data_IF_312465299761
#
_entry.id   IF_312465299761
#
_cell.length_a   1.000
_cell.length_b   1.000
_cell.length_c   1.000
_cell.angle_alpha   90.00
_cell.angle_beta   90.00
_cell.angle_gamma   90.00
#
_symmetry.space_group_name_H-M   'P 1'
#
loop_
_entity.id
_entity.type
_entity.pdbx_description
1 polymer ?
#
# COMPACT_ATOMS: atom_id res chain seq x y z
N UNK A 1 -7.83 -1.65 -11.05
CA UNK A 1 -5.88 -0.68 -11.00
C UNK A 1 -6.06 -0.30 -12.11
N UNK A 2 -5.59 0.72 -12.68
CA UNK A 2 -4.66 1.37 -13.83
C UNK A 2 -4.04 2.53 -13.54
N UNK A 3 -2.90 1.43 -14.03
CA UNK A 3 -1.28 2.59 -13.66
C UNK A 3 -1.32 3.14 -15.12
N UNK A 4 -1.06 4.29 -15.25
CA UNK A 4 -0.06 5.19 -16.38
C UNK A 4 1.06 5.35 -16.13
N UNK A 5 1.88 5.48 -17.43
CA UNK A 5 3.39 5.46 -17.48
C UNK A 5 4.48 4.57 -17.15
N UNK A 6 5.33 4.42 -17.18
CA UNK A 6 6.37 3.35 -16.71
C UNK A 6 6.63 3.34 -15.33
N UNK A 7 6.15 1.84 -14.91
CA UNK A 7 6.23 0.82 -13.56
C UNK A 7 6.99 -0.27 -14.22
N UNK A 8 7.68 -0.85 -13.04
CA UNK A 8 8.01 -2.33 -13.07
C UNK A 8 7.17 -2.74 -11.87
N UNK A 9 7.57 -4.46 -12.23
CA UNK A 9 6.25 -5.48 -10.67
C UNK A 9 7.30 -6.44 -10.56
N UNK A 10 8.18 -6.58 -9.59
CA UNK A 10 8.72 -8.16 -8.93
C UNK A 10 8.18 -8.79 -8.05
N UNK A 11 8.33 -10.09 -8.17
CA UNK A 11 7.61 -10.94 -7.04
C UNK A 11 8.67 -10.71 -6.09
N UNK A 12 7.56 -10.55 -4.70
CA UNK A 12 8.79 -10.58 -3.42
C UNK A 12 8.85 -12.15 -3.41
N UNK A 13 9.77 -12.66 -3.24
CA UNK A 13 10.64 -13.75 -2.22
C UNK A 13 9.71 -14.52 -1.62
N UNK A 14 9.07 -15.78 -1.70
CA UNK A 14 8.21 -16.21 -0.72
C UNK A 14 8.82 -16.32 0.77
N UNK A 15 10.17 -15.96 1.37
CA UNK A 15 10.33 -16.06 2.61
C UNK A 15 10.02 -15.04 3.00
N UNK A 16 10.49 -14.06 2.12
CA UNK A 16 10.20 -11.93 2.64
C UNK A 16 8.44 -11.95 2.39
N UNK A 17 7.70 -12.43 1.95
CA UNK A 17 6.51 -12.34 1.70
C UNK A 17 5.81 -12.80 3.45
N UNK A 18 6.34 -14.06 3.59
CA UNK A 18 6.21 -15.04 4.47
C UNK A 18 6.58 -13.61 6.09
N UNK A 19 7.84 -12.76 5.57
CA UNK A 19 8.05 -12.20 6.93
C UNK A 19 7.48 -10.87 7.07
N UNK A 20 6.86 -10.00 5.74
CA UNK A 20 6.21 -9.35 5.81
C UNK A 20 4.96 -9.44 6.48
N UNK A 21 4.22 -10.81 5.83
CA UNK A 21 2.98 -11.17 6.59
C UNK A 21 2.90 -11.06 8.11
N UNK A 22 3.84 -11.95 8.23
CA UNK A 22 4.82 -11.97 10.02
C UNK A 22 4.33 -10.57 11.02
N UNK A 23 4.90 -9.61 10.37
CA UNK A 23 5.19 -8.53 10.83
C UNK A 23 3.87 -7.45 10.53
N UNK A 24 3.30 -8.04 9.25
CA UNK A 24 2.58 -7.03 9.67
C UNK A 24 1.02 -7.24 9.77
N UNK A 25 0.68 -8.89 10.06
CA UNK A 25 -0.64 -8.65 10.96
C UNK A 25 -1.12 -8.13 12.01
N UNK A 26 -0.67 -8.44 12.80
CA UNK A 26 -0.58 -7.74 14.22
C UNK A 26 -0.90 -6.72 14.04
N UNK A 27 -0.48 -5.15 13.41
CA UNK A 27 -0.72 -4.24 12.69
C UNK A 27 -1.84 -3.52 12.15
N UNK A 28 -2.32 -4.80 10.77
CA UNK A 28 -3.20 -4.95 10.49
C UNK A 28 -4.76 -5.34 11.39
N UNK A 29 -4.61 -6.60 12.01
CA UNK A 29 -5.23 -6.82 13.20
C UNK A 29 -5.92 -5.70 13.92
N UNK A 30 -4.86 -4.92 14.45
CA UNK A 30 -5.05 -3.85 15.44
C UNK A 30 -5.79 -2.53 14.85
N UNK A 31 -5.75 -2.51 13.19
CA UNK A 31 -6.39 -1.28 12.77
C UNK A 31 -7.54 -1.27 12.26
N UNK A 32 -7.64 -2.64 12.03
CA UNK A 32 -9.24 -2.96 11.69
C UNK A 32 -9.98 -3.39 12.35
N UNK A 33 -9.69 -3.68 13.89
CA UNK A 33 -9.78 -3.99 15.35
C UNK A 33 -10.72 -5.49 15.38
N UNK A 34 -10.20 -6.37 14.34
CA UNK A 34 -11.14 -7.42 14.10
C UNK A 34 -9.44 -8.29 13.60
N UNK A 35 -9.65 -9.72 14.67
CA UNK A 35 -8.83 -11.15 13.92
C UNK A 35 -9.38 -11.30 12.26
N UNK A 36 -8.11 -11.30 11.83
CA UNK A 36 -7.93 -11.62 9.86
C UNK A 36 -8.31 -13.27 9.85
N UNK A 37 -8.90 -13.60 9.37
CA UNK A 37 -8.95 -15.34 9.26
C UNK A 37 -8.40 -15.72 8.34
N UNK A 38 -7.94 -15.09 6.84
CA UNK A 38 -6.99 -15.73 6.10
C UNK A 38 -5.40 -14.99 6.24
N UNK A 39 -4.83 -15.81 5.74
CA UNK A 39 -3.53 -15.09 5.48
C UNK A 39 -3.18 -13.16 4.56
N UNK A 40 -3.01 -12.80 5.04
CA UNK A 40 -2.83 -11.46 4.50
C UNK A 40 -2.24 -11.74 2.75
N UNK A 41 -2.78 -11.43 1.86
CA UNK A 41 -1.76 -11.44 0.54
C UNK A 41 -0.69 -10.72 0.40
N UNK A 42 0.56 -10.60 0.05
CA UNK A 42 1.49 -9.71 -0.24
C UNK A 42 1.14 -9.77 -2.13
N UNK A 43 1.39 -8.59 -2.35
CA UNK A 43 0.43 -8.47 -3.79
C UNK A 43 2.05 -8.80 -4.82
N UNK A 44 3.43 -8.34 -4.29
CA UNK A 44 4.28 -8.02 -5.38
C UNK A 44 4.76 -6.58 -4.45
N UNK A 45 6.63 -6.47 -5.34
CA UNK A 45 6.93 -5.24 -5.16
C UNK A 45 6.42 -4.51 -6.41
N UNK A 46 6.16 -3.16 -6.52
CA UNK A 46 5.66 -2.04 -7.36
C UNK A 46 6.73 -0.72 -7.80
N UNK A 47 7.48 -0.66 -8.59
CA UNK A 47 8.39 0.47 -8.72
C UNK A 47 7.89 1.10 -9.79
N UNK A 48 7.49 2.58 -9.11
CA UNK A 48 6.81 3.92 -9.91
C UNK A 48 7.85 4.86 -10.73
N UNK A 49 8.30 4.57 -12.08
CA UNK A 49 9.57 5.61 -12.30
C UNK A 49 8.47 7.51 -12.90
N UNK A 50 9.72 8.25 -12.94
CA UNK A 50 9.51 9.35 -13.08
C UNK A 50 7.86 9.45 -14.34
N UNK A 51 6.84 10.20 -13.95
CA UNK A 51 5.74 9.84 -15.25
C UNK A 51 4.83 8.93 -14.80
N UNK A 52 5.14 8.08 -14.06
CA UNK A 52 3.77 7.13 -13.73
C UNK A 52 2.66 7.30 -12.97
N UNK A 53 1.95 7.12 -12.69
CA UNK A 53 0.60 7.48 -12.35
C UNK A 53 -0.04 6.35 -11.55
N UNK A 54 -1.53 6.47 -10.71
CA UNK A 54 -2.29 5.32 -10.33
C UNK A 54 -3.49 6.11 -10.58
N UNK A 55 -4.36 5.29 -11.35
CA UNK A 55 -5.82 6.12 -10.94
C UNK A 55 -6.49 5.94 -9.98
N UNK A 56 -7.48 6.83 -9.88
CA UNK A 56 -8.37 6.15 -8.37
C UNK A 56 -8.94 5.16 -8.74
N UNK A 57 -8.94 4.57 -7.38
CA UNK A 57 -9.59 2.78 -7.50
C UNK A 57 -9.97 2.90 -5.98
N UNK A 58 -10.87 1.95 -5.80
CA UNK A 58 -10.94 1.15 -4.21
C UNK A 58 -10.30 -0.44 -4.52
N UNK A 59 -9.29 -0.45 -3.35
CA UNK A 59 -8.59 -1.99 -3.32
C UNK A 59 -10.37 -3.08 -3.33
N UNK A 60 -9.66 -4.40 -3.67
CA UNK A 60 -11.46 -4.70 -3.64
C UNK A 60 -12.21 -5.49 -2.93
N UNK A 61 -13.27 -4.15 -2.72
CA UNK A 61 -14.25 -3.76 -1.53
C UNK A 61 -14.78 -5.13 -0.86
N UNK A 62 -14.84 -6.20 -1.93
CA UNK A 62 -15.42 -7.26 -1.31
C UNK A 62 -14.74 -8.48 -1.05
N UNK A 63 -13.20 -8.51 -0.92
CA UNK A 63 -12.44 -9.19 -0.98
C UNK A 63 -11.70 -8.87 0.41
N UNK A 64 -11.48 -7.87 0.75
CA UNK A 64 -10.13 -7.17 2.03
C UNK A 64 -11.27 -6.43 2.85
N UNK A 65 -10.75 -6.53 3.74
CA UNK A 65 -11.11 -5.81 5.28
C UNK A 65 -10.17 -4.79 5.59
N UNK A 66 -9.22 -4.82 5.60
CA UNK A 66 -7.72 -4.11 5.38
C UNK A 66 -6.59 -3.85 4.08
N UNK A 67 -6.23 -2.89 3.91
CA UNK A 67 -4.93 -2.90 2.77
C UNK A 67 -4.18 -1.88 3.03
N UNK A 68 -2.69 -2.22 3.00
CA UNK A 68 -1.42 -1.50 3.39
C UNK A 68 -0.37 -1.30 2.15
N UNK A 69 0.51 -0.65 2.32
CA UNK A 69 0.88 -0.06 0.98
C UNK A 69 2.18 0.07 1.91
N UNK A 70 3.09 -0.87 1.97
CA UNK A 70 4.63 -0.12 2.86
C UNK A 70 5.55 0.23 1.55
N UNK A 71 5.97 1.37 1.88
CA UNK A 71 7.60 2.09 1.33
C UNK A 71 8.81 1.28 1.72
N UNK A 72 8.93 0.43 0.54
CA UNK A 72 10.35 0.03 0.51
C UNK A 72 11.80 0.36 0.22
N UNK A 73 11.26 1.13 -0.59
CA UNK A 73 12.44 2.14 -1.39
C UNK A 73 11.94 3.27 -1.56
N UNK A 74 12.41 4.63 -1.67
CA UNK A 74 12.83 5.85 -2.71
C UNK A 74 13.73 6.44 -3.07
N UNK A 75 13.97 6.59 -4.14
CA UNK A 75 15.09 7.32 -4.53
C UNK A 75 14.61 9.33 -3.81
N UNK A 76 15.67 9.37 -3.16
CA UNK A 76 15.67 10.91 -2.04
C UNK A 76 16.18 12.08 -3.34
N UNK A 77 16.58 11.36 -4.55
CA UNK A 77 16.85 12.86 -5.44
C UNK A 77 15.76 12.75 -6.33
N UNK A 78 14.90 12.32 -5.95
CA UNK A 78 13.40 12.32 -6.53
C UNK A 78 12.57 13.51 -5.68
N UNK A 79 11.30 14.44 -6.11
CA UNK A 79 10.63 14.75 -5.56
C UNK A 79 9.60 13.26 -4.84
N UNK A 80 8.96 14.29 -3.49
CA UNK A 80 7.81 13.23 -2.82
C UNK A 80 6.91 12.73 -4.07
N UNK A 81 6.79 11.35 -3.92
CA UNK A 81 5.22 11.31 -5.03
C UNK A 81 4.18 10.78 -3.68
N UNK A 82 3.40 11.87 -3.33
CA UNK A 82 2.70 11.40 -2.78
C UNK A 82 1.26 10.08 -3.09
N UNK A 83 0.78 9.42 -1.77
CA UNK A 83 -0.73 9.07 -2.03
C UNK A 83 -1.64 9.86 -1.75
N UNK A 84 -2.79 10.07 -2.83
CA UNK A 84 -3.78 10.94 -2.74
C UNK A 84 -4.66 9.79 -2.56
N UNK A 85 -5.47 10.21 -1.11
CA UNK A 85 -6.52 9.85 -0.75
C UNK A 85 -7.64 10.25 -0.57
N UNK A 86 -8.76 9.48 -0.81
CA UNK A 86 -10.38 10.34 -0.88
C UNK A 86 -11.31 9.48 -0.57
N UNK A 87 -12.12 10.16 0.44
CA UNK A 87 -13.07 8.96 0.80
C UNK A 87 -13.62 9.49 2.28
N UNK A 88 -14.98 8.86 2.84
CA UNK A 88 -15.54 9.43 3.80
C UNK A 88 -14.67 9.65 5.05
N UNK A 89 -14.14 8.78 5.62
CA UNK A 89 -13.18 8.66 6.70
C UNK A 89 -11.95 9.47 6.65
N UNK A 90 -11.59 10.77 5.59
CA UNK A 90 -11.03 11.60 5.58
C UNK A 90 -11.10 12.54 5.58
N UNK A 91 -10.54 13.37 6.70
CA UNK A 91 -10.86 15.03 7.23
C UNK A 91 -11.00 15.29 5.95
N UNK A 92 -12.19 16.44 5.87
CA UNK A 92 -11.86 17.37 4.46
C UNK A 92 -12.28 16.38 2.98
N UNK A 93 -12.46 15.18 3.19
CA UNK A 93 -12.81 14.41 2.02
C UNK A 93 -11.80 13.93 0.66
N UNK A 94 -10.49 14.55 0.96
CA UNK A 94 -9.35 14.20 0.58
C UNK A 94 -7.45 14.89 1.38
N UNK A 95 -6.80 13.60 1.36
CA UNK A 95 -5.87 14.15 1.80
C UNK A 95 -4.34 13.50 0.94
N UNK A 96 -3.04 13.92 0.99
CA UNK A 96 -1.84 13.53 0.68
C UNK A 96 -0.98 13.06 1.98
N UNK A 97 -0.72 11.63 1.40
CA UNK A 97 0.43 11.04 2.48
C UNK A 97 1.56 10.82 1.50
N UNK A 98 3.09 11.44 1.88
CA UNK A 98 4.03 11.26 1.36
C UNK A 98 4.83 10.01 2.47
N UNK A 99 4.84 9.01 1.47
CA UNK A 99 5.35 7.72 3.10
C UNK A 99 6.80 7.66 2.65
N UNK A 100 7.59 7.51 3.96
CA UNK A 100 9.06 7.51 3.95
C UNK A 100 9.84 5.91 4.09
N UNK A 101 10.89 5.46 3.23
CA UNK A 101 10.92 3.91 3.71
C UNK A 101 10.61 3.44 5.38
N UNK A 102 10.04 2.54 4.85
CA UNK A 102 9.68 1.75 6.63
C UNK A 102 8.53 1.79 6.90
N UNK A 103 7.95 3.27 5.94
CA UNK A 103 6.53 3.47 6.09
C UNK A 103 5.71 3.16 5.95
N UNK A 104 4.68 2.59 6.46
CA UNK A 104 3.15 2.23 5.96
C UNK A 104 1.68 2.92 5.89
N UNK A 105 1.30 3.14 4.99
CA UNK A 105 -0.07 3.61 4.77
C UNK A 105 -1.15 2.48 4.95
N UNK A 106 -1.86 2.00 6.04
CA UNK A 106 -2.78 1.15 6.31
C UNK A 106 -4.68 1.85 5.72
N UNK A 107 -5.47 0.96 5.03
CA UNK A 107 -6.63 1.92 5.15
C UNK A 107 -7.70 0.37 4.71
N UNK A 108 -9.17 0.58 5.43
CA UNK A 108 -10.12 -0.08 5.10
C UNK A 108 -10.99 0.06 3.80
#
# INVERSE_FOLDING_TARGET
>A
FIISGPTRFSRVPPHLAAAVEREMRPLLERFCGCRLQARPKVHGLRTYLPGASLAAHLDWPDAWVVSATLCVHRNASLPAWPVALSGRGIPGGTAEVSLREGEALLYE
#
